data_IF_308336023599
#
_entry.id   IF_308336023599
#
_cell.length_a   1.000
_cell.length_b   1.000
_cell.length_c   1.000
_cell.angle_alpha   90.00
_cell.angle_beta   90.00
_cell.angle_gamma   90.00
#
_symmetry.space_group_name_H-M   'P 1'
#
loop_
_entity.id
_entity.type
_entity.pdbx_description
1 polymer ?
#
# COMPACT_ATOMS: atom_id res chain seq x y z
N UNK A 1 18.33 -9.16 25.86
CA UNK A 1 19.23 -9.46 24.70
C UNK A 1 19.37 -8.72 23.62
N UNK A 2 17.52 -8.11 23.24
CA UNK A 2 17.57 -7.82 22.02
C UNK A 2 17.98 -5.85 21.98
N UNK A 3 18.13 -5.30 23.12
CA UNK A 3 18.06 -4.09 23.08
C UNK A 3 19.69 -3.88 22.59
N UNK A 4 20.54 -4.80 23.30
CA UNK A 4 22.21 -4.54 23.33
C UNK A 4 22.69 -5.01 21.61
N UNK A 5 21.42 -6.12 21.44
CA UNK A 5 22.21 -6.65 19.99
C UNK A 5 21.38 -5.06 18.63
N UNK A 6 21.09 -4.33 18.98
CA UNK A 6 20.16 -3.34 18.37
C UNK A 6 21.01 -1.62 18.20
N UNK A 7 22.43 -1.67 19.93
CA UNK A 7 23.06 -0.82 19.90
C UNK A 7 24.53 -1.12 19.15
N UNK A 8 24.69 -2.33 18.48
CA UNK A 8 25.83 -3.20 17.95
C UNK A 8 25.79 -3.07 16.47
N UNK A 9 24.48 -2.94 15.84
CA UNK A 9 24.18 -2.79 14.53
C UNK A 9 24.99 -1.15 13.59
N UNK A 10 25.77 -1.65 12.92
CA UNK A 10 25.88 0.09 12.25
C UNK A 10 24.77 0.42 11.40
N UNK A 11 24.47 1.89 11.66
CA UNK A 11 23.08 2.99 11.39
C UNK A 11 22.93 2.11 9.71
N UNK A 12 22.23 1.62 9.60
CA UNK A 12 22.27 0.78 8.01
C UNK A 12 22.18 2.13 6.89
N UNK A 13 23.43 1.54 5.82
CA UNK A 13 23.61 2.67 4.96
C UNK A 13 22.00 3.69 4.34
N UNK A 14 22.24 4.32 3.37
CA UNK A 14 21.16 4.43 2.96
C UNK A 14 20.72 3.67 1.49
N UNK A 15 21.68 2.79 1.20
CA UNK A 15 20.94 2.46 0.45
C UNK A 15 20.34 1.11 1.22
N UNK A 16 21.03 0.26 1.88
CA UNK A 16 20.47 -0.82 3.29
C UNK A 16 18.90 -0.27 2.81
N UNK A 17 18.53 0.99 3.55
CA UNK A 17 17.12 1.58 4.05
C UNK A 17 16.51 1.41 2.43
N UNK A 18 16.58 1.87 1.51
CA UNK A 18 15.88 2.18 0.60
C UNK A 18 15.40 0.37 -0.09
N UNK A 19 16.71 -0.37 0.20
CA UNK A 19 15.97 -1.75 -0.19
C UNK A 19 15.06 -2.98 0.99
N UNK A 20 15.42 -1.91 2.07
CA UNK A 20 14.11 -2.55 3.07
C UNK A 20 12.68 -1.33 3.40
N UNK A 21 12.76 -0.30 2.49
CA UNK A 21 11.68 -0.19 1.99
C UNK A 21 11.17 -0.28 0.62
N UNK A 22 11.81 -1.11 -0.09
CA UNK A 22 11.15 -1.49 -1.24
C UNK A 22 10.79 -3.17 -0.80
N UNK A 23 11.53 -3.88 0.17
CA UNK A 23 10.74 -5.05 1.05
C UNK A 23 9.51 -4.52 1.67
N UNK A 24 9.02 -3.31 2.39
CA UNK A 24 7.95 -3.38 2.85
C UNK A 24 6.96 -2.57 1.90
N UNK A 25 7.60 -1.85 1.15
CA UNK A 25 6.28 -1.47 0.24
C UNK A 25 5.75 -3.16 -0.86
N UNK A 26 6.59 -3.90 -1.10
CA UNK A 26 6.56 -5.17 -1.34
C UNK A 26 5.62 -5.99 -0.52
N UNK A 27 5.82 -5.78 0.83
CA UNK A 27 4.36 -6.65 1.84
C UNK A 27 3.14 -5.80 1.99
N UNK A 28 3.24 -4.93 2.04
CA UNK A 28 1.98 -4.36 1.60
C UNK A 28 1.23 -3.90 0.21
N UNK A 29 1.96 -4.25 -0.70
CA UNK A 29 1.16 -4.73 -1.94
C UNK A 29 0.31 -6.23 -1.88
N UNK A 30 1.11 -6.99 -0.77
CA UNK A 30 0.45 -8.19 -0.95
C UNK A 30 -0.58 -8.34 0.32
N UNK A 31 -0.49 -7.28 1.28
CA UNK A 31 -1.89 -6.96 2.09
C UNK A 31 -2.58 -6.81 1.18
N UNK A 32 -2.80 -5.89 0.24
CA UNK A 32 -3.68 -5.29 -0.64
C UNK A 32 -4.65 -6.36 -1.30
N UNK A 33 -3.66 -7.17 -1.95
CA UNK A 33 -4.19 -8.35 -2.56
C UNK A 33 -4.90 -9.37 -2.06
N UNK A 34 -4.21 -9.35 -0.48
CA UNK A 34 -5.28 -10.41 0.64
C UNK A 34 -6.76 -9.30 0.57
N UNK A 35 -6.33 -8.35 0.98
CA UNK A 35 -7.61 -7.84 1.15
C UNK A 35 -8.73 -7.45 -0.37
N UNK A 36 -8.06 -7.26 -1.38
CA UNK A 36 -8.90 -7.22 -2.63
C UNK A 36 -9.87 -8.70 -2.37
N UNK A 37 -9.05 -9.31 -2.55
CA UNK A 37 -9.45 -11.28 -2.59
C UNK A 37 -10.66 -11.23 -1.61
N UNK A 38 -10.40 -11.07 0.03
CA UNK A 38 -11.03 -11.23 0.88
C UNK A 38 -12.70 -10.57 0.10
N UNK A 39 -12.30 -9.07 -0.19
CA UNK A 39 -13.74 -8.35 -0.57
C UNK A 39 -14.52 -8.97 -1.68
N UNK A 40 -13.71 -9.59 -2.41
CA UNK A 40 -13.97 -10.18 -4.31
C UNK A 40 -15.03 -11.58 -3.49
N UNK A 41 -14.33 -12.57 -2.55
CA UNK A 41 -14.86 -13.60 -1.76
C UNK A 41 -16.25 -13.27 -0.87
N UNK A 42 -16.47 -12.09 0.00
CA UNK A 42 -17.56 -11.86 0.41
C UNK A 42 -18.87 -10.86 -0.68
N UNK A 43 -18.45 -10.82 -1.79
CA UNK A 43 -18.93 -9.60 -2.81
C UNK A 43 -20.12 -10.87 -3.01
N UNK A 44 -19.29 -12.23 -3.79
CA UNK A 44 -19.64 -13.46 -4.26
C UNK A 44 -20.59 -13.94 -3.45
N UNK A 45 -20.79 -14.18 -1.68
CA UNK A 45 -22.21 -14.00 -0.95
C UNK A 45 -22.58 -13.47 -0.96
N UNK A 46 -22.75 -12.20 -0.89
CA UNK A 46 -23.75 -10.98 -1.47
C UNK A 46 -24.23 -11.46 -1.98
N UNK A 47 -24.15 -11.64 -3.22
CA UNK A 47 -24.76 -11.81 -4.40
C UNK A 47 -25.56 -13.19 -5.06
N UNK A 48 -25.17 -13.87 -4.24
CA UNK A 48 -26.14 -15.09 -3.79
C UNK A 48 -27.23 -15.08 -3.22
N UNK A 49 -27.25 -14.30 -1.70
CA UNK A 49 -28.17 -13.42 -0.92
C UNK A 49 -29.00 -12.56 -1.55
N UNK A 50 -28.72 -11.64 -2.82
CA UNK A 50 -29.67 -11.00 -3.62
C UNK A 50 -30.22 -12.36 -4.26
N UNK A 51 -29.79 -13.15 -4.52
CA UNK A 51 -30.57 -14.15 -5.86
C UNK A 51 -31.96 -14.94 -4.87
N UNK A 52 -31.08 -15.20 -3.68
CA UNK A 52 -32.70 -15.79 -2.88
C UNK A 52 -33.21 -14.86 -2.58
N UNK A 53 -32.87 -13.36 -1.66
CA UNK A 53 -34.10 -12.20 -1.42
C UNK A 53 -34.82 -12.35 -2.69
N UNK A 54 -34.16 -12.12 -3.95
CA UNK A 54 -35.31 -12.10 -4.92
C UNK A 54 -36.17 -13.30 -5.27
N UNK A 55 -35.93 -14.43 -5.13
CA UNK A 55 -36.65 -15.88 -5.01
C UNK A 55 -37.54 -15.65 -4.22
N UNK A 56 -37.25 -15.28 -2.55
CA UNK A 56 -38.92 -14.82 -1.84
C UNK A 56 -39.54 -12.96 -2.07
N UNK A 57 -39.65 -12.92 -2.96
CA UNK A 57 -39.88 -11.76 -3.52
C UNK A 57 -39.87 -10.49 -2.40
N UNK A 58 -38.81 -10.63 -2.10
CA UNK A 58 -37.83 -9.24 -0.91
C UNK A 58 -37.33 -8.60 -2.23
N UNK A 59 -37.74 -8.12 -2.30
CA UNK A 59 -37.49 -6.48 -3.13
C UNK A 59 -36.24 -5.65 -2.50
N UNK A 60 -37.25 -4.82 -1.30
CA UNK A 60 -36.40 -4.30 0.01
C UNK A 60 -35.13 -4.79 0.07
N UNK A 61 -34.87 -6.22 0.34
CA UNK A 61 -33.39 -6.79 1.23
C UNK A 61 -32.49 -6.77 -0.28
N UNK A 62 -33.23 -6.55 -1.15
CA UNK A 62 -32.32 -7.34 -2.67
C UNK A 62 -32.03 -6.30 -3.21
N UNK A 63 -32.52 -4.91 -3.35
CA UNK A 63 -31.98 -3.67 -3.37
C UNK A 63 -31.07 -3.18 -2.50
N UNK A 64 -30.79 -3.28 -1.20
CA UNK A 64 -30.11 -3.00 -0.26
C UNK A 64 -28.84 -3.51 -0.50
N UNK A 65 -28.69 -4.79 -0.54
CA UNK A 65 -27.72 -5.63 -0.80
C UNK A 65 -27.03 -6.13 -2.05
N UNK A 66 -27.96 -5.20 -3.30
CA UNK A 66 -27.11 -4.83 -5.02
C UNK A 66 -26.23 -3.47 -4.26
N UNK A 67 -26.60 -2.50 -3.69
CA UNK A 67 -25.94 -1.33 -3.44
C UNK A 67 -24.72 -1.59 -2.66
N UNK A 68 -24.80 -2.58 -2.09
CA UNK A 68 -23.43 -2.63 -1.20
C UNK A 68 -22.46 -3.66 -2.02
N UNK A 69 -23.03 -4.22 -2.90
CA UNK A 69 -22.14 -5.17 -3.76
C UNK A 69 -21.63 -3.79 -5.02
N UNK A 70 -22.18 -2.72 -5.48
CA UNK A 70 -21.54 -1.72 -5.91
C UNK A 70 -20.80 -0.95 -5.25
N UNK A 71 -20.46 -0.75 -3.95
CA UNK A 71 -19.86 -0.46 -2.87
C UNK A 71 -18.67 -0.71 -2.67
N UNK A 72 -18.31 -2.28 -2.66
CA UNK A 72 -17.32 -3.45 -2.46
C UNK A 72 -16.61 -3.05 -4.13
N UNK A 73 -17.24 -3.11 -5.15
CA UNK A 73 -16.39 -2.87 -6.10
C UNK A 73 -16.01 -1.57 -6.48
N UNK A 74 -16.22 -0.73 -5.68
CA UNK A 74 -15.81 0.52 -5.67
C UNK A 74 -14.36 0.58 -4.70
N UNK A 75 -14.50 -0.22 -3.51
CA UNK A 75 -13.50 -0.18 -2.36
C UNK A 75 -12.13 -1.29 -3.48
N UNK A 76 -12.77 -2.28 -3.80
CA UNK A 76 -11.73 -3.13 -5.15
C UNK A 76 -11.22 -2.36 -5.83
N UNK A 77 -11.76 -1.67 -6.32
CA UNK A 77 -11.33 -0.82 -7.52
C UNK A 77 -9.72 0.59 -7.21
N UNK A 78 -10.28 1.26 -5.71
CA UNK A 78 -9.22 1.83 -4.76
C UNK A 78 -8.45 0.80 -4.13
N UNK A 79 -8.21 0.00 -4.11
CA UNK A 79 -7.13 -1.14 -3.62
C UNK A 79 -6.71 -1.53 -4.94
N UNK A 80 -6.89 -1.74 -6.07
CA UNK A 80 -5.64 -1.84 -7.32
C UNK A 80 -5.25 -0.30 -7.59
N UNK A 81 -5.89 0.61 -6.97
CA UNK A 81 -5.23 2.26 -7.51
C UNK A 81 -3.81 2.09 -6.77
N UNK A 82 -4.41 2.21 -5.00
CA UNK A 82 -3.47 1.90 -4.47
C UNK A 82 -1.92 0.87 -4.45
N UNK A 83 -2.59 -0.01 -4.88
CA UNK A 83 -1.61 -1.06 -5.42
C UNK A 83 -0.50 -0.83 -6.41
N UNK A 84 -1.39 0.39 -7.43
CA UNK A 84 -0.81 0.44 -8.73
C UNK A 84 0.64 1.73 -7.98
N UNK A 85 -0.15 2.82 -7.25
CA UNK A 85 0.92 3.82 -6.63
C UNK A 85 1.94 3.18 -5.61
N UNK A 86 1.48 1.95 -5.00
CA UNK A 86 2.80 1.79 -4.41
C UNK A 86 3.92 0.73 -5.60
N UNK A 87 3.58 0.19 -6.60
CA UNK A 87 4.68 0.07 -7.19
C UNK A 87 5.21 1.02 -7.87
N UNK A 88 4.34 2.04 -8.31
CA UNK A 88 5.71 3.19 -8.87
C UNK A 88 6.41 3.73 -7.86
N UNK A 89 6.05 3.73 -6.70
CA UNK A 89 6.66 4.11 -5.74
C UNK A 89 8.13 3.34 -5.24
N UNK A 90 8.26 2.03 -5.44
CA UNK A 90 9.01 0.54 -5.53
C UNK A 90 9.84 1.31 -6.53
N UNK A 91 9.46 1.33 -7.78
CA UNK A 91 10.27 1.40 -9.03
C UNK A 91 11.15 2.91 -9.05
N UNK A 92 10.92 3.65 -8.64
CA UNK A 92 11.54 4.89 -8.61
C UNK A 92 12.10 5.08 -7.44
N UNK A 93 12.36 4.33 -6.03
CA UNK A 93 13.22 3.38 -5.36
C UNK A 93 14.45 3.27 -5.96
N UNK A 94 14.20 2.13 -6.42
CA UNK A 94 14.80 0.60 -7.38
C UNK A 94 15.92 2.45 -8.47
N UNK A 95 15.28 3.13 -9.65
CA UNK A 95 15.84 4.37 -10.23
C UNK A 95 16.96 4.77 -8.76
N UNK A 96 16.54 5.54 -8.23
CA UNK A 96 17.33 6.18 -6.60
C UNK A 96 17.81 6.08 -6.20
N UNK A 97 17.54 4.31 -6.06
CA UNK A 97 19.72 3.02 -5.81
C UNK A 97 20.16 3.74 -6.81
N UNK A 98 20.00 3.38 -7.90
CA UNK A 98 20.67 2.88 -9.14
C UNK A 98 21.46 4.35 -9.53
N UNK A 99 20.74 5.42 -9.23
CA UNK A 99 21.61 6.53 -9.04
C UNK A 99 22.61 6.63 -7.98
N UNK A 100 22.19 6.77 -6.80
CA UNK A 100 23.34 6.77 -5.67
C UNK A 100 24.60 5.81 -5.90
N UNK A 101 24.63 4.71 -6.50
CA UNK A 101 25.86 3.91 -6.87
C UNK A 101 26.63 4.61 -8.05
N UNK A 102 26.47 5.18 -8.49
CA UNK A 102 27.17 6.06 -9.60
C UNK A 102 27.57 7.43 -9.11
N UNK A 103 26.82 8.63 -8.71
CA UNK A 103 26.59 9.61 -8.22
C UNK A 103 26.93 9.23 -6.38
N UNK A 104 27.24 8.69 -5.86
CA UNK A 104 27.59 8.36 -4.81
C UNK A 104 26.44 9.32 -3.71
N UNK A 105 25.36 9.91 -3.87
CA UNK A 105 24.39 10.78 -3.11
C UNK A 105 23.42 10.16 -4.00
N UNK A 106 22.16 9.93 -2.82
CA UNK A 106 20.43 9.87 -3.30
C UNK A 106 20.23 11.66 -3.89
N UNK A 107 19.62 10.92 -4.70
CA UNK A 107 18.72 12.38 -5.45
C UNK A 107 16.97 12.47 -5.11
N UNK A 108 16.85 13.68 -4.46
CA UNK A 108 15.36 13.92 -4.34
C UNK A 108 14.62 13.67 -5.22
N UNK A 109 13.36 12.52 -4.88
CA UNK A 109 12.10 12.63 -6.15
C UNK A 109 11.45 12.93 -5.30
N UNK A 110 10.47 14.13 -6.20
CA UNK A 110 9.15 14.45 -6.29
C UNK A 110 7.91 13.84 -6.46
N UNK A 111 7.98 13.11 -7.28
CA UNK A 111 7.29 12.30 -7.66
C UNK A 111 6.86 11.07 -6.66
N UNK A 112 8.01 10.55 -6.31
CA UNK A 112 8.12 9.87 -4.86
C UNK A 112 7.13 9.94 -4.01
N UNK A 113 7.75 11.59 -3.71
CA UNK A 113 7.04 12.05 -2.52
C UNK A 113 5.62 12.44 -2.69
N UNK A 114 5.38 13.13 -4.01
CA UNK A 114 3.34 13.02 -4.71
C UNK A 114 2.55 11.75 -4.13
N UNK A 115 3.12 10.68 -4.46
CA UNK A 115 2.55 9.18 -4.44
C UNK A 115 2.27 8.98 -3.06
N UNK A 116 3.72 9.15 -2.54
CA UNK A 116 3.24 8.71 -0.96
C UNK A 116 2.44 9.68 0.04
N UNK A 117 2.37 10.79 -0.15
CA UNK A 117 0.91 11.68 0.13
C UNK A 117 -0.42 11.38 -0.77
N UNK A 118 0.01 10.78 -1.75
CA UNK A 118 -1.63 10.51 -2.25
C UNK A 118 -1.57 8.96 -1.52
N UNK A 119 -0.96 7.93 -1.28
CA UNK A 119 -1.04 6.58 -0.44
C UNK A 119 -1.03 7.08 1.33
N UNK A 120 -1.28 8.08 1.43
CA UNK A 120 -1.32 8.65 3.04
C UNK A 120 -2.70 8.95 3.34
N UNK A 121 -3.38 9.16 1.94
CA UNK A 121 -4.95 8.87 2.30
C UNK A 121 -5.53 8.09 1.83
N UNK A 122 -4.99 6.60 1.42
CA UNK A 122 -5.81 5.41 1.56
C UNK A 122 -5.46 4.78 3.28
N UNK A 123 -6.78 4.23 4.02
CA UNK A 123 -6.59 3.89 5.00
C UNK A 123 -5.84 2.98 5.43
N UNK A 124 -5.60 2.15 4.38
CA UNK A 124 -5.20 0.60 4.19
C UNK A 124 -3.38 0.51 5.03
N UNK A 125 -2.96 1.57 4.06
CA UNK A 125 -1.55 2.04 4.01
C UNK A 125 -1.19 3.22 4.56
N UNK A 126 -2.57 4.20 5.22
CA UNK A 126 -2.06 5.71 5.62
C UNK A 126 -0.47 5.50 6.42
N UNK A 127 -0.91 4.51 7.83
CA UNK A 127 0.54 4.56 8.51
C UNK A 127 1.58 4.25 8.60
N UNK A 128 1.51 3.40 7.44
CA UNK A 128 2.84 2.98 7.02
C UNK A 128 3.78 4.06 5.67
N UNK A 129 2.95 4.43 5.21
CA UNK A 129 3.55 5.54 4.67
C UNK A 129 3.59 6.96 5.08
N UNK A 130 2.90 7.37 6.29
CA UNK A 130 3.56 8.27 7.19
C UNK A 130 4.93 8.12 7.82
N UNK A 131 5.13 6.79 8.38
CA UNK A 131 6.37 6.56 9.15
C UNK A 131 7.12 6.49 7.61
N UNK A 132 7.00 5.80 6.49
CA UNK A 132 7.44 5.90 5.08
C UNK A 132 8.19 7.31 4.89
N UNK A 133 7.71 8.19 5.04
CA UNK A 133 7.72 9.63 4.33
C UNK A 133 8.32 10.57 5.72
N UNK A 134 8.44 10.36 6.96
CA UNK A 134 9.12 9.99 7.92
C UNK A 134 10.62 9.69 8.02
N UNK A 135 10.74 8.86 7.81
CA UNK A 135 12.16 8.08 7.40
C UNK A 135 12.99 8.62 5.96
N UNK A 136 12.57 8.58 4.72
CA UNK A 136 13.10 9.02 3.48
C UNK A 136 13.47 10.38 3.89
N UNK A 137 12.45 11.38 4.22
CA UNK A 137 12.97 12.87 4.52
C UNK A 137 13.66 12.65 5.89
N UNK A 138 14.15 12.07 6.40
CA UNK A 138 15.60 11.82 7.55
C UNK A 138 16.92 11.40 6.60
N UNK A 139 16.68 10.97 6.17
CA UNK A 139 17.92 9.67 4.97
C UNK A 139 18.11 10.75 3.62
N UNK A 140 17.07 11.70 2.99
CA UNK A 140 17.35 13.03 2.31
C UNK A 140 18.08 14.47 2.83
N UNK A 141 17.87 14.48 4.09
CA UNK A 141 18.91 15.87 4.93
C UNK A 141 19.84 15.21 5.43
N UNK A 142 20.03 13.90 5.88
CA UNK A 142 21.55 13.72 6.35
C UNK A 142 22.26 13.60 4.97
N UNK A 143 23.22 14.49 4.70
CA UNK A 143 24.10 14.60 4.21
C UNK A 143 25.53 13.71 4.80
#
# INVERSE_FOLDING_TARGET
MEAVKSLLKPKPTPQQQLREWQRRLRNEGRNIDRQIRDVQREEKKVEKSIREAAKRNDIGSAKALAKEVVRSRKAVNRLYENKAQLNSISMHLGEIVATARTVGHLSKSTEVMKLVNNLMKAPEVAATMQEFSKEMTKVWIMK
#
